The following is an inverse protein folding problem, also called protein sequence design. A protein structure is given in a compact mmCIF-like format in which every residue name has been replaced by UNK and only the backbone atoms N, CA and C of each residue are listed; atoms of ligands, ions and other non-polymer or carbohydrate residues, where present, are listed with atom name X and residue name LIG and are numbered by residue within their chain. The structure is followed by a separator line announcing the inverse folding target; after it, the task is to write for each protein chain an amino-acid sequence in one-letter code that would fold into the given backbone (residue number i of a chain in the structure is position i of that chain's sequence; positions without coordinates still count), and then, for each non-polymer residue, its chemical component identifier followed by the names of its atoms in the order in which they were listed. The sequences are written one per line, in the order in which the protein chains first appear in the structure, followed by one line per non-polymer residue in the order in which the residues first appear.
data_IF_444159633022
#
_entry.id   IF_444159633022
#
_cell.length_a   1.000
_cell.length_b   1.000
_cell.length_c   1.000
_cell.angle_alpha   90.00
_cell.angle_beta   90.00
_cell.angle_gamma   90.00
#
_symmetry.space_group_name_H-M   'P 1'
#
loop_
_entity.id
_entity.type
_entity.pdbx_description
1 polymer ?
#
# COMPACT_ATOMS: atom_id res chain seq x y z
N UNK A 1 27.92 58.69 -28.04
CA UNK A 1 26.60 58.33 -26.94
C UNK A 1 25.93 58.33 -27.73
N UNK A 2 24.85 56.72 -27.86
CA UNK A 2 23.83 57.07 -27.50
C UNK A 2 23.09 56.01 -26.64
N UNK A 3 22.13 56.59 -25.48
CA UNK A 3 21.21 55.95 -24.51
C UNK A 3 20.80 54.36 -24.57
N UNK A 4 21.43 53.63 -24.16
CA UNK A 4 20.86 52.52 -23.82
C UNK A 4 19.65 51.91 -23.04
N UNK A 5 18.75 51.28 -23.52
CA UNK A 5 17.23 51.23 -23.15
C UNK A 5 17.59 49.91 -22.55
N UNK A 6 17.33 49.82 -20.97
CA UNK A 6 17.27 48.39 -20.09
C UNK A 6 16.27 47.25 -20.66
N UNK A 7 16.57 46.12 -20.91
CA UNK A 7 15.98 45.37 -20.99
C UNK A 7 14.88 44.69 -20.00
N UNK A 8 13.57 44.07 -21.13
CA UNK A 8 12.17 44.32 -20.03
C UNK A 8 12.48 42.99 -19.17
N UNK A 9 11.62 43.66 -18.32
CA UNK A 9 11.46 42.20 -17.10
C UNK A 9 10.53 41.03 -17.78
N UNK A 10 11.07 39.62 -17.35
CA UNK A 10 10.41 38.54 -17.94
C UNK A 10 9.09 38.53 -17.70
N UNK A 11 8.43 38.38 -18.02
CA UNK A 11 6.51 38.32 -17.92
C UNK A 11 6.58 36.83 -17.01
N UNK A 12 5.95 36.75 -15.82
CA UNK A 12 5.56 35.56 -14.81
C UNK A 12 4.82 35.15 -15.70
N UNK A 13 5.07 33.70 -16.13
CA UNK A 13 3.91 33.21 -16.67
C UNK A 13 3.43 31.86 -15.70
N UNK A 14 2.25 32.36 -14.94
CA UNK A 14 1.19 31.88 -14.60
C UNK A 14 0.84 30.67 -14.47
N UNK A 15 1.75 29.62 -14.53
CA UNK A 15 1.75 28.51 -14.67
C UNK A 15 0.09 27.81 -13.63
N UNK A 16 -0.81 27.47 -14.57
CA UNK A 16 -1.74 26.96 -13.13
C UNK A 16 -1.35 25.66 -12.80
N UNK A 17 -1.33 25.52 -11.62
CA UNK A 17 -0.89 24.18 -10.94
C UNK A 17 -2.16 23.96 -10.84
N UNK A 18 -3.18 23.24 -12.03
CA UNK A 18 -4.06 22.09 -11.53
C UNK A 18 -3.44 20.62 -11.13
N UNK A 19 -2.85 20.67 -9.80
CA UNK A 19 -2.71 19.41 -8.84
C UNK A 19 -3.60 18.52 -9.25
N UNK A 20 -3.19 17.58 -9.45
CA UNK A 20 -3.77 16.49 -10.33
C UNK A 20 -3.96 15.49 -9.20
N UNK A 21 -5.00 15.97 -8.45
CA UNK A 21 -5.12 15.04 -7.30
C UNK A 21 -5.69 13.44 -7.98
N UNK A 22 -4.57 12.60 -7.59
CA UNK A 22 -4.96 11.03 -7.52
C UNK A 22 -6.51 10.67 -7.14
N UNK A 23 -7.39 10.28 -8.22
CA UNK A 23 -8.43 9.77 -7.89
C UNK A 23 -8.36 8.58 -6.62
N UNK A 24 -7.90 9.49 -5.20
CA UNK A 24 -8.04 8.25 -4.20
C UNK A 24 -9.65 7.99 -3.84
N UNK A 25 -9.63 6.70 -3.42
CA UNK A 25 -11.18 6.42 -3.55
C UNK A 25 -11.72 6.80 -2.39
N UNK A 26 -12.67 7.35 -2.43
CA UNK A 26 -13.36 8.28 -1.13
C UNK A 26 -13.14 7.16 0.06
N UNK A 27 -12.91 7.87 1.06
CA UNK A 27 -13.02 6.57 2.25
C UNK A 27 -14.47 6.10 2.80
N UNK A 28 -14.78 5.06 2.93
CA UNK A 28 -15.95 4.14 2.84
C UNK A 28 -16.53 4.70 4.34
N UNK A 29 -18.25 4.49 4.81
CA UNK A 29 -18.54 4.28 5.65
C UNK A 29 -18.52 2.75 6.01
N UNK A 30 -18.38 2.09 7.66
CA UNK A 30 -18.77 1.03 7.76
C UNK A 30 -19.73 0.58 7.55
N UNK A 31 -19.18 -0.58 6.77
CA UNK A 31 -21.03 -1.55 6.27
C UNK A 31 -20.07 -2.76 7.65
N UNK A 32 -21.56 -3.44 7.94
CA UNK A 32 -21.80 -4.82 8.48
C UNK A 32 -21.16 -6.08 7.49
N UNK A 33 -20.47 -7.07 8.30
CA UNK A 33 -19.87 -8.27 7.59
C UNK A 33 -21.30 -9.01 7.67
N UNK A 34 -21.93 -9.64 6.48
CA UNK A 34 -23.25 -10.47 6.13
C UNK A 34 -23.07 -11.38 7.22
N UNK A 35 -24.83 -10.79 7.95
CA UNK A 35 -25.19 -11.78 9.00
C UNK A 35 -24.47 -11.22 10.31
N UNK A 36 -23.30 -10.35 10.28
CA UNK A 36 -23.20 -9.89 11.95
C UNK A 36 -23.30 -8.45 11.89
N UNK A 37 -23.19 -8.33 13.74
CA UNK A 37 -22.65 -6.54 13.54
C UNK A 37 -21.80 -6.29 13.78
N UNK A 38 -20.77 -6.95 12.82
CA UNK A 38 -19.08 -6.57 13.27
C UNK A 38 -18.74 -5.63 11.59
N UNK A 39 -18.29 -4.57 12.38
CA UNK A 39 -17.63 -3.57 10.78
C UNK A 39 -17.02 -4.61 9.83
N UNK A 40 -17.11 -4.78 8.65
CA UNK A 40 -16.03 -5.55 7.37
C UNK A 40 -14.99 -4.75 7.63
N UNK A 41 -13.71 -5.30 6.90
CA UNK A 41 -12.90 -4.66 6.48
C UNK A 41 -12.51 -3.76 5.62
N UNK A 42 -11.73 -3.13 5.78
CA UNK A 42 -11.98 -1.38 4.57
C UNK A 42 -10.38 -1.80 3.88
N UNK A 43 -10.50 -2.69 3.02
CA UNK A 43 -9.49 -2.76 1.77
C UNK A 43 -8.72 -1.55 1.33
N UNK A 44 -7.27 -0.64 1.70
CA UNK A 44 -7.50 0.39 1.13
C UNK A 44 -6.81 0.08 -0.25
N UNK A 45 -7.55 1.53 -1.14
CA UNK A 45 -7.46 1.41 -2.85
C UNK A 45 -8.07 -0.14 -3.57
N UNK A 46 -8.41 -0.77 -2.64
CA UNK A 46 -9.05 -1.94 -3.19
C UNK A 46 -10.56 -2.07 -2.70
N UNK A 47 -11.01 -3.70 -2.48
CA UNK A 47 -12.01 -3.92 -2.35
C UNK A 47 -12.28 -5.27 -1.47
N UNK A 48 -13.51 -5.83 -1.57
CA UNK A 48 -13.85 -6.90 -0.78
C UNK A 48 -14.11 -7.97 -2.28
N UNK A 49 -13.70 -9.32 -2.51
CA UNK A 49 -14.53 -10.15 -3.09
C UNK A 49 -15.95 -10.18 -3.02
N UNK A 50 -16.97 -10.11 -3.86
CA UNK A 50 -18.32 -10.47 -3.54
C UNK A 50 -18.72 -11.95 -4.08
N UNK A 51 -19.58 -12.35 -3.10
CA UNK A 51 -20.09 -13.64 -3.13
C UNK A 51 -21.65 -14.16 -3.49
N UNK A 52 -22.40 -14.82 -3.66
CA UNK A 52 -23.32 -15.49 -4.15
C UNK A 52 -23.93 -17.01 -3.24
N UNK A 53 -24.90 -16.35 -2.41
CA UNK A 53 -25.08 -17.47 -1.68
C UNK A 53 -25.68 -18.70 -2.38
N UNK A 54 -25.55 -19.90 -2.19
CA UNK A 54 -25.70 -21.11 -2.80
C UNK A 54 -25.85 -22.25 -2.10
N UNK A 55 -27.19 -23.00 -1.67
CA UNK A 55 -27.34 -23.68 -0.74
C UNK A 55 -26.88 -23.85 0.64
N UNK A 56 -26.46 -22.55 0.86
CA UNK A 56 -25.87 -22.51 2.42
C UNK A 56 -23.82 -22.43 2.63
N UNK A 57 -23.56 -22.45 1.14
CA UNK A 57 -22.50 -22.08 0.62
C UNK A 57 -22.19 -20.66 0.43
N UNK A 58 -21.10 -20.52 0.78
CA UNK A 58 -20.58 -19.11 0.26
C UNK A 58 -19.59 -18.76 -0.67
N UNK A 59 -20.33 -18.70 -2.32
CA UNK A 59 -19.51 -18.96 -3.37
C UNK A 59 -19.14 -17.79 -4.17
N UNK A 60 -18.10 -17.69 -4.25
CA UNK A 60 -16.89 -16.34 -4.74
C UNK A 60 -16.35 -16.61 -5.97
N UNK A 61 -15.95 -15.48 -6.98
CA UNK A 61 -15.52 -15.78 -7.96
C UNK A 61 -14.23 -15.31 -8.61
N UNK A 62 -13.16 -16.35 -8.05
CA UNK A 62 -11.35 -15.25 -8.27
C UNK A 62 -11.25 -15.49 -9.70
N UNK A 63 -10.93 -14.46 -10.50
CA UNK A 63 -9.94 -14.81 -12.15
C UNK A 63 -8.81 -14.15 -12.04
N UNK A 64 -7.87 -15.17 -12.23
CA UNK A 64 -6.59 -14.29 -12.65
C UNK A 64 -5.96 -13.92 -13.88
N UNK A 65 -5.70 -12.65 -14.09
CA UNK A 65 -5.48 -12.20 -15.65
C UNK A 65 -3.96 -11.11 -15.19
N UNK A 66 -3.77 -10.62 -16.68
CA UNK A 66 -2.96 -9.57 -16.67
C UNK A 66 -3.55 -8.49 -16.80
N UNK A 67 -3.28 -7.35 -15.77
CA UNK A 67 -3.82 -6.07 -16.32
C UNK A 67 -3.15 -5.13 -16.17
N UNK A 68 -3.16 -3.84 -16.38
CA UNK A 68 -2.57 -2.98 -15.82
C UNK A 68 -3.06 -1.98 -15.18
N UNK A 69 -1.93 -1.69 -14.12
CA UNK A 69 -2.30 -0.76 -12.85
C UNK A 69 -1.84 0.73 -12.58
N UNK A 70 -2.04 1.49 -12.25
CA UNK A 70 -1.69 2.58 -11.90
C UNK A 70 -1.27 2.79 -10.38
N UNK A 71 0.38 2.95 -9.64
CA UNK A 71 0.71 2.65 -8.89
C UNK A 71 0.96 3.93 -8.03
N UNK A 72 1.11 5.12 -8.93
CA UNK A 72 1.26 6.48 -8.89
C UNK A 72 1.20 7.45 -10.16
N UNK A 73 0.50 8.53 -9.75
CA UNK A 73 0.12 9.37 -11.10
C UNK A 73 1.20 9.36 -12.19
N UNK A 74 0.67 8.84 -13.26
CA UNK A 74 2.06 8.48 -14.41
C UNK A 74 2.76 7.49 -14.61
N UNK A 75 2.85 6.50 -13.05
CA UNK A 75 3.32 5.34 -12.43
C UNK A 75 2.36 4.08 -13.57
N UNK A 76 2.51 3.40 -14.27
CA UNK A 76 1.45 2.33 -14.60
C UNK A 76 2.18 0.89 -14.81
N UNK A 77 2.27 0.08 -14.12
CA UNK A 77 2.87 -1.43 -13.81
C UNK A 77 1.49 -2.20 -14.60
N UNK A 78 2.29 -3.22 -15.27
CA UNK A 78 1.61 -4.63 -15.85
C UNK A 78 1.87 -5.76 -14.96
N UNK A 79 0.41 -5.82 -14.18
CA UNK A 79 0.75 -6.90 -13.43
C UNK A 79 -0.34 -8.09 -13.56
N UNK A 80 0.49 -9.02 -12.77
CA UNK A 80 -0.95 -10.22 -12.92
C UNK A 80 -1.40 -9.93 -11.58
N UNK A 81 -2.78 -10.48 -11.31
CA UNK A 81 -3.52 -9.93 -10.21
C UNK A 81 -5.21 -10.87 -10.47
N UNK A 82 -5.79 -10.75 -9.51
CA UNK A 82 -7.46 -11.34 -9.21
C UNK A 82 -8.38 -10.07 -9.79
N UNK A 83 -9.02 -10.02 -10.19
CA UNK A 83 -10.23 -9.71 -10.56
C UNK A 83 -10.52 -8.18 -11.45
N UNK A 84 -9.43 -7.85 -11.52
CA UNK A 84 -8.55 -6.13 -12.32
C UNK A 84 -7.81 -5.58 -11.00
N UNK A 85 -7.40 -6.31 -10.10
CA UNK A 85 -6.36 -5.97 -8.53
C UNK A 85 -5.03 -6.55 -8.14
N UNK A 86 -4.17 -5.78 -8.01
CA UNK A 86 -2.86 -6.27 -7.26
C UNK A 86 -2.91 -5.12 -6.33
N UNK A 87 -2.86 -6.08 -4.87
CA UNK A 87 -3.50 -7.13 -4.41
C UNK A 87 -4.40 -7.52 -4.77
N UNK A 88 -5.12 -8.87 -4.95
CA UNK A 88 -6.52 -8.88 -5.89
C UNK A 88 -7.66 -8.61 -4.54
N UNK A 89 -8.94 -9.24 -4.63
CA UNK A 89 -9.66 -8.11 -3.49
C UNK A 89 -10.03 -9.05 -2.46
N UNK A 90 -10.01 -8.33 -1.22
CA UNK A 90 -9.87 -9.22 0.18
C UNK A 90 -11.25 -10.22 -0.15
N UNK A 91 -11.38 -11.35 0.19
CA UNK A 91 -11.47 -12.43 0.85
C UNK A 91 -12.52 -12.57 1.50
N UNK A 92 -13.77 -12.08 2.48
CA UNK A 92 -14.28 -11.94 3.41
C UNK A 92 -15.50 -12.85 4.20
N UNK A 93 -15.11 -14.09 4.91
CA UNK A 93 -16.37 -14.69 5.72
C UNK A 93 -16.11 -14.13 7.25
N UNK A 94 -17.18 -15.19 7.96
CA UNK A 94 -17.48 -15.91 9.02
C UNK A 94 -16.99 -16.90 9.69
N UNK A 95 -16.49 -17.26 10.52
CA UNK A 95 -16.04 -18.57 11.28
C UNK A 95 -17.02 -19.48 11.01
N UNK A 96 -16.97 -20.82 10.67
CA UNK A 96 -18.18 -21.52 10.67
C UNK A 96 -18.90 -21.42 9.41
N UNK A 97 -18.35 -20.71 8.49
CA UNK A 97 -18.75 -20.52 7.25
C UNK A 97 -18.15 -21.52 6.59
N UNK A 98 -19.50 -22.26 5.19
CA UNK A 98 -18.70 -23.17 4.27
C UNK A 98 -18.16 -22.35 3.14
N UNK A 99 -17.60 -22.12 2.57
CA UNK A 99 -17.24 -21.04 1.33
C UNK A 99 -16.72 -22.14 0.23
N UNK A 100 -17.13 -21.60 -1.39
CA UNK A 100 -16.68 -22.74 -2.23
C UNK A 100 -15.50 -21.44 -3.54
N UNK A 101 -14.64 -21.51 -3.49
CA UNK A 101 -13.66 -20.35 -4.53
C UNK A 101 -13.69 -20.82 -5.98
N UNK A 102 -13.99 -20.24 -6.87
CA UNK A 102 -14.18 -20.78 -8.05
C UNK A 102 -13.33 -19.62 -8.82
N UNK A 103 -12.02 -20.97 -9.05
CA UNK A 103 -10.89 -19.75 -9.75
C UNK A 103 -10.62 -19.69 -10.99
N UNK A 104 -10.30 -18.91 -11.77
CA UNK A 104 -10.85 -18.60 -13.36
C UNK A 104 -8.90 -18.29 -13.62
N UNK A 105 -8.58 -19.26 -14.45
CA UNK A 105 -7.24 -19.05 -14.83
C UNK A 105 -7.45 -18.44 -16.29
N UNK A 106 -6.49 -17.00 -16.39
CA UNK A 106 -6.55 -16.28 -17.64
C UNK A 106 -5.15 -15.73 -18.23
N UNK A 107 -4.36 -16.76 -17.48
CA UNK A 107 -2.98 -16.31 -17.60
C UNK A 107 -2.50 -16.99 -19.07
N UNK A 108 -1.65 -16.66 -19.01
CA UNK A 108 -0.96 -17.75 -20.21
C UNK A 108 -0.08 -19.26 -19.53
N UNK A 109 0.21 -19.58 -18.64
CA UNK A 109 0.47 -20.38 -17.63
C UNK A 109 -0.58 -21.00 -16.74
N UNK A 110 0.01 -22.38 -16.34
CA UNK A 110 -1.08 -23.10 -15.23
C UNK A 110 -0.90 -21.99 -13.88
N UNK A 111 -1.47 -21.86 -13.06
CA UNK A 111 -1.65 -21.34 -11.93
C UNK A 111 -2.39 -21.97 -10.74
N UNK A 112 -2.23 -22.05 -9.41
CA UNK A 112 -2.70 -22.68 -8.44
C UNK A 112 -3.30 -21.67 -7.32
N UNK A 113 -3.72 -21.66 -6.06
CA UNK A 113 -4.21 -20.80 -5.33
C UNK A 113 -4.01 -21.63 -3.84
N UNK A 114 -2.79 -20.72 -3.15
CA UNK A 114 -2.80 -21.49 -1.62
C UNK A 114 -3.24 -20.41 -0.76
N UNK A 115 -3.78 -20.68 0.31
CA UNK A 115 -4.67 -20.35 1.02
C UNK A 115 -3.88 -20.15 2.41
N UNK A 116 -3.03 -19.34 1.88
CA UNK A 116 -1.99 -18.95 3.30
C UNK A 116 -2.44 -18.75 4.85
N UNK A 117 -2.32 -19.38 5.75
CA UNK A 117 -2.76 -19.30 7.04
C UNK A 117 -4.04 -20.36 7.25
N UNK A 118 -5.00 -20.39 6.32
CA UNK A 118 -6.39 -21.04 6.54
C UNK A 118 -6.09 -22.86 7.02
N UNK A 119 -6.79 -22.98 8.11
CA UNK A 119 -7.05 -24.51 8.20
C UNK A 119 -7.57 -25.27 7.49
N UNK A 120 -7.63 -25.99 6.34
CA UNK A 120 -8.58 -26.94 5.14
C UNK A 120 -8.05 -28.18 5.47
N UNK A 121 -8.86 -28.84 4.58
CA UNK A 121 -8.29 -30.21 3.66
C UNK A 121 -7.23 -30.56 3.10
N UNK A 122 -6.31 -31.02 3.42
CA UNK A 122 -4.86 -31.11 2.22
C UNK A 122 -5.24 -31.01 0.72
N UNK A 123 -6.38 -31.56 0.59
CA UNK A 123 -6.58 -31.73 -0.76
C UNK A 123 -7.26 -30.36 -1.38
N UNK A 124 -7.30 -29.09 -0.78
CA UNK A 124 -7.78 -27.83 -0.84
C UNK A 124 -6.72 -27.03 -1.03
N UNK A 125 -5.74 -27.36 -0.60
CA UNK A 125 -4.72 -26.50 0.07
C UNK A 125 -3.33 -25.77 -1.22
N UNK A 126 -4.05 -26.31 -2.46
CA UNK A 126 -3.77 -25.72 -3.95
C UNK A 126 -2.13 -25.66 -3.85
N UNK A 127 -1.29 -26.61 -3.29
CA UNK A 127 0.20 -26.76 -3.94
C UNK A 127 0.25 -27.37 -4.97
N UNK A 128 0.57 -27.04 -6.27
CA UNK A 128 0.66 -27.55 -7.83
C UNK A 128 1.54 -28.75 -7.07
N UNK A 129 0.66 -30.24 -7.78
CA UNK A 129 1.67 -31.43 -7.71
C UNK A 129 1.80 -31.95 -6.39
N UNK A 130 1.68 -31.16 -5.25
CA UNK A 130 1.58 -32.26 -3.97
C UNK A 130 0.28 -32.02 -3.71
N UNK A 131 -0.70 -31.15 -3.53
CA UNK A 131 -1.79 -31.26 -2.66
C UNK A 131 -3.22 -31.09 -3.89
N UNK A 132 -2.77 -30.41 -5.21
CA UNK A 132 -3.81 -30.46 -6.35
C UNK A 132 -2.95 -30.30 -6.88
N UNK A 133 -3.37 -30.95 -9.13
CA UNK A 133 -2.89 -30.83 -10.18
C UNK A 133 -2.90 -28.86 -10.15
N UNK A 134 -2.21 -28.25 -11.13
CA UNK A 134 -2.47 -26.74 -11.10
C UNK A 134 -3.39 -26.50 -12.35
N UNK A 135 -3.61 -25.36 -12.17
CA UNK A 135 -5.33 -25.45 -13.60
C UNK A 135 -4.49 -24.52 -14.42
N UNK A 136 -5.15 -25.38 -15.36
CA UNK A 136 -4.47 -24.97 -16.61
C UNK A 136 -4.85 -23.21 -17.32
N UNK A 137 -4.45 -22.82 -18.71
CA UNK A 137 -4.64 -21.42 -19.12
C UNK A 137 -6.45 -22.05 -19.40
N UNK A 138 -7.12 -20.75 -19.19
CA UNK A 138 -8.50 -20.53 -19.60
C UNK A 138 -9.62 -21.70 -18.76
N UNK A 139 -9.18 -22.73 -17.56
CA UNK A 139 -10.09 -23.97 -17.09
C UNK A 139 -10.31 -22.80 -15.64
N UNK A 140 -11.18 -23.40 -15.24
CA UNK A 140 -12.13 -22.84 -13.69
C UNK A 140 -12.02 -24.51 -13.28
N UNK A 141 -11.41 -23.98 -11.88
CA UNK A 141 -11.44 -24.90 -10.75
C UNK A 141 -12.06 -24.64 -9.28
N UNK A 142 -12.10 -25.18 -8.60
CA UNK A 142 -13.03 -25.39 -7.68
C UNK A 142 -12.32 -25.31 -6.00
N UNK A 143 -12.47 -24.52 -5.07
CA UNK A 143 -11.88 -24.87 -3.66
C UNK A 143 -13.09 -24.54 -2.72
N UNK A 144 -13.31 -26.04 -1.84
CA UNK A 144 -14.19 -25.71 -1.14
C UNK A 144 -14.20 -26.42 0.32
N UNK A 145 -13.89 -25.41 0.97
CA UNK A 145 -14.43 -26.28 2.72
C UNK A 145 -14.78 -25.17 3.69
N UNK A 146 -15.06 -25.91 4.92
CA UNK A 146 -15.69 -25.09 6.12
C UNK A 146 -14.32 -24.17 6.97
N UNK A 147 -14.90 -22.96 7.36
CA UNK A 147 -13.69 -22.01 8.23
C UNK A 147 -13.86 -22.84 9.04
N UNK A 148 -12.62 -23.15 9.85
CA UNK A 148 -13.17 -23.21 11.37
C UNK A 148 -12.20 -22.54 12.76
N UNK A 149 -11.77 -21.64 12.20
CA UNK A 149 -10.92 -20.47 12.29
C UNK A 149 -11.48 -18.92 11.80
N UNK A 150 -10.93 -18.23 13.23
CA UNK A 150 -11.32 -16.89 12.57
C UNK A 150 -9.68 -15.86 12.59
N UNK A 151 -9.17 -14.81 12.08
CA UNK A 151 -7.82 -14.48 11.70
C UNK A 151 -7.94 -13.67 10.70
N UNK A 152 -6.43 -13.14 10.70
CA UNK A 152 -5.75 -12.67 9.27
C UNK A 152 -5.64 -13.27 8.23
N UNK A 153 -5.63 -13.78 7.41
CA UNK A 153 -4.86 -14.72 6.52
C UNK A 153 -4.52 -14.25 4.79
N UNK A 154 -3.79 -14.77 4.15
CA UNK A 154 -3.48 -14.25 3.12
C UNK A 154 -3.82 -15.68 1.86
N UNK A 155 -3.99 -15.07 0.59
CA UNK A 155 -3.83 -16.00 -0.45
C UNK A 155 -3.08 -15.76 -1.72
N UNK A 156 -2.34 -16.38 -2.60
CA UNK A 156 -1.29 -16.37 -3.20
C UNK A 156 -1.43 -17.59 -4.36
N UNK A 157 -0.63 -17.67 -5.03
CA UNK A 157 -0.53 -18.77 -5.95
C UNK A 157 0.53 -19.64 -5.22
N UNK A 158 0.49 -20.94 -6.03
CA UNK A 158 2.04 -21.41 -5.36
C UNK A 158 1.98 -22.73 -6.85
N UNK A 159 1.71 -22.25 -8.06
CA UNK A 159 2.40 -22.64 -9.12
C UNK A 159 2.93 -21.32 -9.89
N UNK A 160 4.65 -21.49 -9.93
CA UNK A 160 5.98 -20.63 -10.79
C UNK A 160 4.93 -19.70 -9.47
N UNK A 161 5.44 -19.81 -8.18
CA UNK A 161 5.36 -18.92 -7.23
C UNK A 161 6.30 -17.61 -7.02
N UNK A 162 7.58 -17.76 -7.59
CA UNK A 162 8.72 -16.87 -8.05
C UNK A 162 8.40 -15.79 -8.72
N UNK A 163 7.85 -16.16 -10.46
CA UNK A 163 6.85 -15.77 -11.18
C UNK A 163 5.99 -14.65 -11.12
N UNK A 164 4.86 -15.34 -10.42
CA UNK A 164 3.39 -14.82 -10.43
C UNK A 164 3.05 -13.93 -9.11
N UNK A 165 4.09 -14.34 -8.19
CA UNK A 165 4.07 -13.40 -6.95
C UNK A 165 4.73 -12.17 -7.33
N UNK A 166 6.11 -11.97 -7.82
CA UNK A 166 6.57 -11.24 -8.46
C UNK A 166 6.12 -9.83 -9.22
N UNK A 167 5.14 -10.50 -10.04
CA UNK A 167 3.94 -10.04 -11.28
C UNK A 167 2.81 -9.35 -10.29
N UNK A 168 2.92 -10.17 -9.15
CA UNK A 168 1.71 -9.40 -7.93
C UNK A 168 0.64 -10.20 -7.81
N UNK A 169 0.65 -11.18 -7.66
CA UNK A 169 -0.32 -12.62 -7.42
C UNK A 169 -0.78 -12.93 -5.97
N UNK A 170 -1.70 -11.71 -5.52
CA UNK A 170 -1.73 -12.06 -4.02
C UNK A 170 -3.17 -11.34 -3.52
N UNK A 171 -3.27 -11.89 -2.39
CA UNK A 171 -4.41 -11.25 -1.57
C UNK A 171 -5.06 -11.24 -0.27
N UNK A 172 -5.68 -10.61 0.78
CA UNK A 172 -6.02 -11.08 2.14
C UNK A 172 -7.54 -11.83 2.08
N UNK A 173 -7.08 -12.84 3.05
CA UNK A 173 -8.54 -13.10 3.31
C UNK A 173 -8.40 -13.35 4.89
N UNK A 174 -9.72 -12.25 4.92
CA UNK A 174 -10.42 -12.21 6.58
C UNK A 174 -11.08 -13.20 7.11
N UNK A 175 -11.53 -13.86 7.77
CA UNK A 175 -12.19 -14.70 8.88
C UNK A 175 -12.71 -13.96 9.81
N UNK A 176 -14.23 -13.65 9.91
CA UNK A 176 -14.43 -13.07 11.29
C UNK A 176 -14.99 -13.77 12.27
N UNK A 177 -14.65 -14.26 13.53
CA UNK A 177 -14.84 -14.53 14.88
C UNK A 177 -16.34 -14.94 14.42
N UNK A 178 -16.79 -15.77 15.00
CA UNK A 178 -18.46 -15.99 15.20
C UNK A 178 -18.98 -15.27 16.48
N UNK A 179 -18.45 -15.64 17.20
CA UNK A 179 -19.19 -14.75 18.93
C UNK A 179 -18.69 -13.28 18.65
N UNK A 180 -19.25 -12.48 18.80
CA UNK A 180 -19.43 -11.06 18.75
C UNK A 180 -19.14 -10.63 19.82
N UNK A 181 -18.37 -10.98 20.84
CA UNK A 181 -18.15 -10.77 21.72
C UNK A 181 -16.28 -10.44 21.53
N UNK A 182 -15.66 -11.30 20.96
CA UNK A 182 -14.61 -11.29 20.46
C UNK A 182 -13.84 -9.84 19.31
N UNK A 183 -12.86 -9.23 19.93
CA UNK A 183 -12.00 -8.19 19.16
C UNK A 183 -12.92 -7.78 18.52
N UNK A 184 -14.01 -6.88 19.18
CA UNK A 184 -15.00 -5.80 19.01
C UNK A 184 -13.93 -4.15 18.74
N UNK A 185 -14.45 -4.00 17.29
CA UNK A 185 -13.58 -2.68 16.74
C UNK A 185 -14.33 -1.70 16.50
N UNK A 186 -14.03 -0.58 16.14
CA UNK A 186 -15.00 0.59 15.40
C UNK A 186 -14.77 0.47 13.95
N UNK A 187 -13.54 0.29 13.56
CA UNK A 187 -12.95 0.32 12.14
C UNK A 187 -12.16 -0.81 12.00
N UNK A 188 -12.51 -1.72 11.12
CA UNK A 188 -11.28 -2.51 10.51
C UNK A 188 -10.54 -2.08 9.33
N UNK A 189 -9.28 -2.08 8.63
CA UNK A 189 -8.83 -1.53 7.77
C UNK A 189 -7.73 -2.65 7.63
N UNK A 190 -7.72 -2.62 6.12
CA UNK A 190 -6.85 -4.16 5.72
C UNK A 190 -5.48 -3.59 4.49
N UNK A 191 -4.50 -3.74 4.66
CA UNK A 191 -3.49 -3.91 3.42
C UNK A 191 -2.26 -4.41 3.38
N UNK A 192 -1.43 -4.82 2.16
CA UNK A 192 -1.08 -5.96 2.02
C UNK A 192 0.10 -4.99 1.39
N UNK A 193 1.40 -5.75 2.07
CA UNK A 193 2.85 -4.97 1.66
C UNK A 193 3.54 -5.53 0.45
N UNK A 194 4.08 -4.90 -0.50
CA UNK A 194 4.56 -5.34 -1.61
C UNK A 194 5.84 -4.96 -2.05
N UNK A 195 7.03 -5.60 -2.07
CA UNK A 195 8.41 -5.37 -2.87
C UNK A 195 8.21 -5.95 -4.79
N UNK A 196 9.17 -4.46 -5.35
CA UNK A 196 8.49 -4.49 -6.91
C UNK A 196 10.11 -4.60 -7.03
N UNK A 197 10.62 -5.13 -8.76
CA UNK A 197 12.25 -4.60 -9.16
C UNK A 197 11.32 -4.08 -10.37
N UNK A 198 11.13 -2.67 -10.83
CA UNK A 198 10.81 -2.12 -12.10
C UNK A 198 11.85 -0.94 -12.36
N UNK A 199 12.47 -1.55 -13.34
CA UNK A 199 13.55 -0.59 -13.92
C UNK A 199 12.75 0.79 -14.69
N UNK A 200 13.53 2.16 -14.27
CA UNK A 200 13.37 2.99 -14.86
C UNK A 200 12.67 3.12 -16.44
N UNK A 201 11.64 3.95 -16.61
CA UNK A 201 11.51 3.81 -18.31
C UNK A 201 10.75 2.67 -18.53
N UNK A 202 10.04 1.48 -17.15
CA UNK A 202 9.52 0.42 -18.00
C UNK A 202 8.20 -0.02 -16.87
N UNK A 203 7.79 -0.83 -17.28
CA UNK A 203 6.18 -1.53 -17.11
C UNK A 203 5.86 -2.69 -16.26
N UNK A 204 6.83 -3.58 -16.51
CA UNK A 204 6.95 -4.75 -16.22
C UNK A 204 7.52 -5.33 -14.98
N UNK A 205 7.11 -5.47 -14.12
CA UNK A 205 8.23 -6.42 -13.04
C UNK A 205 9.17 -7.12 -13.65
N UNK A 206 10.36 -7.50 -13.02
CA UNK A 206 11.48 -8.00 -13.47
C UNK A 206 11.51 -9.71 -12.37
N UNK A 207 10.67 -10.35 -12.47
CA UNK A 207 11.08 -11.77 -11.47
C UNK A 207 12.70 -12.32 -11.52
N UNK A 208 13.41 -12.00 -12.39
CA UNK A 208 14.66 -12.06 -11.90
C UNK A 208 15.39 -11.43 -10.75
N UNK A 209 15.09 -10.37 -10.47
CA UNK A 209 15.31 -9.75 -9.16
C UNK A 209 15.08 -10.38 -7.88
N UNK A 210 15.32 -10.91 -6.85
CA UNK A 210 15.02 -11.47 -6.07
C UNK A 210 15.42 -10.89 -4.85
N UNK A 211 16.36 -10.17 -4.67
CA UNK A 211 16.42 -9.18 -2.98
C UNK A 211 16.50 -7.78 -3.27
N UNK A 212 17.16 -7.06 -4.65
CA UNK A 212 17.46 -6.01 -5.14
C UNK A 212 16.07 -5.27 -5.63
N UNK A 213 15.09 -5.50 -4.91
CA UNK A 213 13.87 -4.55 -5.28
C UNK A 213 14.24 -2.91 -4.78
N UNK A 214 13.54 -2.38 -5.87
CA UNK A 214 13.32 -0.75 -6.12
C UNK A 214 12.06 0.14 -5.64
N UNK A 215 11.17 -0.68 -5.86
CA UNK A 215 9.72 -0.22 -5.51
C UNK A 215 8.89 -0.72 -4.81
N UNK A 216 8.08 -0.33 -3.35
CA UNK A 216 8.02 -0.64 -2.53
C UNK A 216 5.82 -0.07 -2.09
N UNK A 217 4.92 -0.76 -1.72
CA UNK A 217 4.31 -0.46 -2.08
C UNK A 217 2.90 -0.99 -0.92
N UNK A 218 1.96 -0.02 -0.69
CA UNK A 218 0.90 -0.55 0.02
C UNK A 218 -0.44 -0.61 -0.93
N UNK A 219 -0.80 -2.01 -0.94
CA UNK A 219 -1.72 -2.55 -2.01
C UNK A 219 -1.56 -1.93 -3.41
N UNK A 220 0.30 -2.26 -3.70
CA UNK A 220 0.44 -1.95 -5.04
C UNK A 220 -0.31 0.01 -5.45
N UNK A 221 -0.08 0.79 -4.75
CA UNK A 221 0.17 1.79 -4.70
C UNK A 221 1.50 2.25 -3.86
N UNK A 222 1.86 3.80 -4.45
CA UNK A 222 3.03 4.59 -3.84
C UNK A 222 2.49 5.70 -3.46
N UNK A 223 2.84 6.26 -2.37
CA UNK A 223 2.31 7.83 -2.38
C UNK A 223 2.77 8.58 -3.20
N UNK A 224 1.85 9.84 -3.12
CA UNK A 224 0.43 9.89 -2.60
C UNK A 224 -0.44 9.17 -3.25
N UNK A 225 -0.69 8.20 -3.96
CA UNK A 225 -1.89 7.36 -4.28
C UNK A 225 -2.45 6.24 -3.52
N UNK A 226 -1.76 6.05 -2.43
CA UNK A 226 -1.78 5.21 -0.98
C UNK A 226 -3.13 6.14 -0.22
N UNK A 227 -4.55 5.30 -0.34
CA UNK A 227 -5.64 5.92 0.30
C UNK A 227 -5.67 6.01 2.47
N UNK A 228 -5.46 7.41 2.37
CA UNK A 228 -6.04 7.87 4.05
C UNK A 228 -6.81 7.19 4.79
N UNK A 229 -6.26 6.49 5.90
CA UNK A 229 -7.23 5.71 7.09
C UNK A 229 -7.96 7.36 7.52
N UNK A 230 -9.13 7.40 7.34
CA UNK A 230 -9.90 8.67 8.35
C UNK A 230 -10.83 7.94 9.21
N UNK A 231 -10.78 8.17 10.39
CA UNK A 231 -11.06 8.20 11.66
C UNK A 231 -11.89 9.09 12.25
N UNK A 232 -12.43 8.68 13.45
CA UNK A 232 -13.51 9.80 14.47
C UNK A 232 -12.29 9.48 15.44
N UNK A 233 -12.06 10.62 16.31
CA UNK A 233 -11.73 10.71 17.90
C UNK A 233 -12.36 9.74 18.53
N UNK A 234 -11.92 8.82 19.28
CA UNK A 234 -12.35 7.66 20.51
C UNK A 234 -12.76 5.98 20.06
N UNK A 235 -12.13 6.17 18.35
CA UNK A 235 -12.74 5.08 18.02
C UNK A 235 -11.45 4.11 18.12
N UNK A 236 -12.03 2.67 18.50
CA UNK A 236 -10.50 1.84 18.14
C UNK A 236 -10.47 1.33 16.88
N UNK A 237 -9.65 1.01 16.57
CA UNK A 237 -9.51 0.75 14.87
C UNK A 237 -8.32 -0.59 15.06
N UNK A 238 -8.32 -1.37 13.60
CA UNK A 238 -7.62 -2.69 13.85
C UNK A 238 -7.09 -2.60 12.31
N UNK A 239 -5.62 -2.86 12.33
CA UNK A 239 -5.18 -2.30 10.93
C UNK A 239 -4.00 -4.21 10.86
N UNK A 240 -5.04 -4.53 9.59
CA UNK A 240 -4.39 -6.01 9.03
C UNK A 240 -3.17 -5.48 8.40
N UNK A 241 -2.32 -6.28 8.46
CA UNK A 241 -1.26 -5.79 7.53
C UNK A 241 -0.37 -7.21 7.28
N UNK A 242 -0.70 -7.45 5.96
CA UNK A 242 -0.10 -8.81 5.34
C UNK A 242 1.39 -8.86 4.54
N UNK A 243 2.18 -9.15 4.52
CA UNK A 243 3.30 -9.35 3.90
C UNK A 243 3.55 -10.86 2.99
N UNK A 244 3.82 -10.65 1.84
CA UNK A 244 4.26 -12.28 1.21
C UNK A 244 5.36 -11.47 0.04
N UNK A 245 5.75 -10.61 0.34
CA UNK A 245 6.97 -9.93 -0.41
C UNK A 245 8.46 -10.71 0.24
N UNK A 246 9.57 -10.21 -0.47
CA UNK A 246 10.84 -11.00 0.02
C UNK A 246 11.11 -10.06 1.01
N UNK A 247 10.73 -9.07 1.42
CA UNK A 247 11.37 -8.01 2.71
C UNK A 247 10.26 -7.87 3.41
N UNK A 248 11.12 -7.68 5.04
CA UNK A 248 10.38 -7.09 5.95
C UNK A 248 9.74 -5.76 6.21
N UNK A 249 9.09 -5.19 6.88
CA UNK A 249 8.70 -4.53 6.77
C UNK A 249 8.21 -3.54 8.05
N UNK A 250 8.95 -2.39 8.97
CA UNK A 250 8.81 -2.45 10.30
C UNK A 250 7.92 -1.11 10.44
N UNK A 251 6.20 -1.49 9.97
CA UNK A 251 5.36 -0.36 10.04
C UNK A 251 5.52 0.49 11.27
N UNK A 252 5.65 1.82 11.15
CA UNK A 252 5.18 2.78 12.66
C UNK A 252 4.12 3.71 12.08
N UNK A 253 3.46 3.70 13.56
CA UNK A 253 2.57 4.90 13.63
C UNK A 253 2.99 6.09 14.35
N UNK A 254 2.35 7.39 13.89
CA UNK A 254 2.81 8.47 14.43
C UNK A 254 1.86 8.90 15.40
N UNK A 255 2.14 9.69 16.62
CA UNK A 255 0.83 9.98 17.34
C UNK A 255 -0.13 9.18 18.55
N UNK A 256 0.62 7.97 18.58
CA UNK A 256 -0.15 6.92 18.80
C UNK A 256 0.71 5.77 19.39
N UNK A 257 0.24 4.60 20.19
CA UNK A 257 0.82 3.68 20.24
C UNK A 257 0.03 2.40 19.44
N UNK A 258 0.43 1.32 19.60
CA UNK A 258 -0.46 -0.15 18.74
C UNK A 258 -0.11 -0.71 20.01
N UNK A 259 -1.66 -1.95 19.78
CA UNK A 259 -1.15 -3.21 20.52
C UNK A 259 -1.37 -4.51 19.62
N UNK A 260 -0.27 -5.39 19.56
CA UNK A 260 -0.08 -6.13 18.19
C UNK A 260 -1.35 -7.19 19.02
N UNK A 261 -2.54 -7.24 18.49
CA UNK A 261 -3.90 -8.48 18.91
C UNK A 261 -3.63 -9.75 18.33
N UNK A 262 -3.07 -9.74 17.24
CA UNK A 262 -3.01 -10.70 16.38
C UNK A 262 -1.58 -11.55 15.62
N UNK A 263 -1.72 -12.72 15.34
CA UNK A 263 -0.43 -12.87 14.30
C UNK A 263 -1.08 -13.86 13.24
N UNK A 264 -0.36 -14.47 11.77
CA UNK A 264 -0.80 -15.12 11.00
C UNK A 264 -1.59 -16.62 12.31
N UNK A 265 -0.91 -16.95 13.13
CA UNK A 265 -1.67 -17.91 14.09
C UNK A 265 -2.54 -17.38 14.60
N UNK A 266 -3.47 -16.26 14.78
CA UNK A 266 -4.82 -15.98 15.00
C UNK A 266 -4.49 -14.70 16.01
N UNK A 267 -5.64 -15.17 16.62
CA UNK A 267 -6.06 -13.85 17.64
C UNK A 267 -4.70 -14.16 19.10
N UNK A 268 -3.86 -12.91 19.57
CA UNK A 268 -3.04 -13.51 20.85
C UNK A 268 -4.05 -13.17 22.09
N UNK A 269 -4.40 -13.89 22.79
CA UNK A 269 -4.76 -13.96 24.34
C UNK A 269 -4.68 -12.36 25.21
N UNK A 270 -5.60 -11.94 25.57
CA UNK A 270 -5.38 -10.49 25.95
C UNK A 270 -4.34 -10.09 26.93
N UNK A 271 -4.14 -11.30 28.19
CA UNK A 271 -2.99 -10.92 28.40
C UNK A 271 -1.61 -11.23 28.38
N UNK A 272 -1.66 -11.45 27.11
CA UNK A 272 -0.57 -11.73 26.23
C UNK A 272 0.16 -10.79 24.74
N UNK A 273 -0.89 -9.70 24.60
CA UNK A 273 -1.02 -8.54 23.87
C UNK A 273 0.15 -7.53 24.87
N UNK A 274 0.83 -6.84 23.63
CA UNK A 274 2.18 -6.11 24.03
C UNK A 274 1.71 -4.75 23.47
N UNK A 275 2.16 -3.63 23.63
CA UNK A 275 2.34 -2.13 22.79
C UNK A 275 3.28 -2.14 22.13
N UNK A 276 3.41 -1.48 20.90
CA UNK A 276 4.42 -1.05 20.02
C UNK A 276 4.34 0.47 19.27
N UNK A 277 5.13 1.22 18.84
CA UNK A 277 4.81 2.24 17.22
C UNK A 277 5.40 1.99 16.64
N UNK A 278 6.07 0.81 16.74
CA UNK A 278 6.54 -0.03 15.05
C UNK A 278 6.72 -1.15 15.07
N UNK A 279 5.89 -1.85 14.42
CA UNK A 279 5.40 -3.24 14.50
C UNK A 279 6.62 -3.82 12.82
N UNK A 280 7.08 -4.86 13.59
CA UNK A 280 7.68 -5.85 12.61
C UNK A 280 6.33 -6.30 11.90
N UNK A 281 6.41 -6.84 10.60
CA UNK A 281 5.74 -7.88 9.48
C UNK A 281 6.72 -8.33 8.71
N UNK A 282 7.22 -9.48 9.08
CA UNK A 282 7.98 -10.44 8.76
C UNK A 282 7.10 -10.76 6.95
N UNK A 283 8.15 -11.59 6.21
CA UNK A 283 7.86 -12.42 5.17
C UNK A 283 6.94 -13.30 5.57
N UNK A 284 5.91 -13.47 4.83
CA UNK A 284 5.33 -14.69 4.85
C UNK A 284 4.26 -14.58 6.41
N UNK A 285 4.04 -13.55 6.57
CA UNK A 285 3.39 -13.47 7.80
C UNK A 285 2.26 -12.12 7.56
N UNK A 286 1.48 -12.17 9.12
CA UNK A 286 0.86 -11.37 8.98
C UNK A 286 0.92 -10.80 10.43
N UNK A 287 0.55 -9.26 10.76
CA UNK A 287 0.15 -8.11 11.76
C UNK A 287 -1.14 -7.90 12.11
N UNK A 288 -1.51 -8.28 13.17
CA UNK A 288 -3.27 -7.19 13.60
C UNK A 288 -2.39 -6.82 14.48
N UNK A 289 -2.86 -5.42 14.69
CA UNK A 289 -2.76 -4.33 15.94
C UNK A 289 -3.83 -3.28 15.64
N UNK A 290 -4.17 -3.12 16.84
CA UNK A 290 -5.04 -1.79 17.20
C UNK A 290 -4.73 -1.02 18.29
N UNK A 291 -5.34 0.09 17.97
CA UNK A 291 -4.78 1.39 18.62
C UNK A 291 -6.48 2.51 18.66
N UNK A 292 -6.56 3.12 20.34
CA UNK A 292 -7.70 4.02 20.21
C UNK A 292 -7.30 5.46 19.24
N UNK A 293 -7.92 5.90 18.47
CA UNK A 293 -7.96 7.56 17.49
C UNK A 293 -8.18 8.29 18.60
N UNK A 294 -7.02 8.81 19.77
CA UNK A 294 -7.41 9.84 20.54
C UNK A 294 -6.69 10.90 20.74
N UNK A 295 -5.79 10.75 19.27
CA UNK A 295 -5.10 12.41 19.17
C UNK A 295 -5.61 12.82 17.88
N UNK A 296 -6.83 13.51 17.76
CA UNK A 296 -6.69 14.22 16.70
C UNK A 296 -5.79 14.83 16.22
N UNK A 297 -5.70 14.28 14.20
CA UNK A 297 -4.06 14.76 13.88
C UNK A 297 -4.69 14.56 12.33
N UNK A 298 -3.33 14.62 11.68
CA UNK A 298 -2.88 14.10 10.47
C UNK A 298 -1.73 13.24 10.51
N UNK A 299 -1.42 12.02 11.07
CA UNK A 299 -0.50 11.32 11.63
C UNK A 299 0.19 10.52 10.61
N UNK A 300 1.45 9.78 10.28
CA UNK A 300 2.16 9.45 9.10
C UNK A 300 1.80 7.91 9.86
N UNK A 301 1.87 7.33 9.11
CA UNK A 301 1.62 5.59 9.01
C UNK A 301 2.63 4.97 7.95
N UNK A 302 3.51 4.51 8.19
CA UNK A 302 4.72 4.09 7.10
C UNK A 302 5.89 2.72 7.55
N UNK A 303 6.37 2.21 6.59
CA UNK A 303 7.61 1.59 6.79
C UNK A 303 8.25 2.39 7.24
N UNK A 304 9.24 1.95 8.03
CA UNK A 304 10.42 2.59 8.66
C UNK A 304 11.86 2.34 8.33
N UNK A 305 11.92 1.45 7.02
CA UNK A 305 13.03 1.50 6.34
C UNK A 305 12.84 2.39 5.50
N UNK A 306 13.86 3.48 5.90
CA UNK A 306 14.49 5.27 4.78
C UNK A 306 13.74 4.77 3.60
N UNK A 307 14.57 3.54 2.95
CA UNK A 307 14.43 3.72 1.31
C UNK A 307 13.07 3.24 1.26
N UNK A 308 12.09 1.77 2.11
CA UNK A 308 11.11 1.79 1.27
C UNK A 308 9.87 3.15 1.34
N UNK A 309 10.15 3.78 2.58
CA UNK A 309 9.48 5.10 3.04
C UNK A 309 9.49 6.17 1.56
N UNK A 310 10.43 6.39 0.88
CA UNK A 310 11.49 7.34 0.07
C UNK A 310 11.17 6.54 -1.79
N UNK A 311 10.70 5.43 -0.94
CA UNK A 311 10.96 4.65 -2.64
C UNK A 311 12.49 4.65 -3.53
N UNK A 312 11.61 4.39 -4.87
CA UNK A 312 13.06 4.29 -5.90
C UNK A 312 14.13 5.65 -5.60
N UNK A 313 15.26 5.60 -4.96
CA UNK A 313 16.59 6.02 -4.98
C UNK A 313 17.36 5.49 -5.76
N UNK A 314 18.42 6.03 -6.65
CA UNK A 314 19.05 5.62 -7.68
C UNK A 314 20.47 5.20 -6.62
N UNK A 315 20.65 3.83 -6.46
CA UNK A 315 21.60 3.54 -5.67
C UNK A 315 23.13 3.81 -6.21
N UNK A 316 23.81 4.05 -7.41
CA UNK A 316 24.52 4.19 -8.25
C UNK A 316 25.16 5.37 -8.45
N UNK A 317 24.76 6.63 -7.55
CA UNK A 317 24.88 8.08 -8.26
C UNK A 317 25.80 8.18 -6.60
N UNK A 318 27.27 8.94 -7.31
CA UNK A 318 28.03 9.15 -6.09
C UNK A 318 27.74 10.37 -4.82
N UNK A 319 27.80 9.86 -3.84
CA UNK A 319 27.35 11.06 -2.85
C UNK A 319 28.25 12.20 -2.61
N UNK A 320 27.47 13.27 -2.95
CA UNK A 320 27.30 14.77 -3.33
C UNK A 320 27.57 15.05 -2.33
N UNK A 321 27.02 14.82 -1.21
CA UNK A 321 26.58 15.78 0.43
C UNK A 321 27.48 16.71 0.90
N UNK A 322 27.29 18.12 1.19
CA UNK A 322 28.97 18.75 1.63
C UNK A 322 29.51 19.13 0.66
N UNK A 323 29.35 18.66 -0.93
CA UNK A 323 30.47 18.83 -1.74
C UNK A 323 29.85 20.30 -2.45
N UNK A 324 30.26 20.92 -2.61
CA UNK A 324 30.24 22.78 -3.51
C UNK A 324 29.90 22.31 -4.69
N UNK A 325 29.08 21.97 -5.07
CA UNK A 325 29.40 21.91 -7.10
C UNK A 325 29.27 23.38 -7.89
N UNK A 326 29.11 24.14 -7.01
CA UNK A 326 28.66 25.88 -7.63
C UNK A 326 29.90 26.14 -8.56
N UNK A 327 31.26 25.61 -8.60
CA UNK A 327 32.13 25.80 -9.65
C UNK A 327 32.03 24.85 -10.78
N UNK A 328 31.76 23.87 -10.48
CA UNK A 328 31.40 22.28 -11.17
C UNK A 328 30.59 23.02 -12.27
N UNK A 329 29.29 23.24 -11.66
CA UNK A 329 28.04 23.37 -12.10
C UNK A 329 27.91 24.01 -13.09
N UNK A 330 28.22 25.57 -12.82
CA UNK A 330 28.79 26.47 -13.52
C UNK A 330 29.69 25.67 -15.37
N UNK A 331 30.66 25.32 -14.61
CA UNK A 331 31.35 24.81 -15.64
C UNK A 331 30.92 23.34 -16.79
N UNK A 332 29.78 22.63 -16.05
CA UNK A 332 29.04 21.71 -16.95
C UNK A 332 28.13 22.39 -17.30
N UNK A 333 27.32 22.92 -17.37
CA UNK A 333 26.18 23.60 -17.29
C UNK A 333 26.46 24.30 -19.21
N UNK A 334 27.73 25.02 -18.99
CA UNK A 334 28.17 25.10 -20.14
C UNK A 334 28.39 24.16 -21.49
N UNK A 335 28.57 23.20 -20.91
CA UNK A 335 29.10 21.89 -21.77
C UNK A 335 27.72 21.01 -21.96
N UNK A 336 26.72 21.16 -21.04
CA UNK A 336 25.61 19.96 -20.91
C UNK A 336 24.42 20.90 -20.89
N UNK A 337 23.77 21.49 -21.58
CA UNK A 337 22.60 21.83 -21.70
C UNK A 337 21.60 21.08 -20.48
N UNK A 338 21.02 21.61 -19.26
CA UNK A 338 19.97 20.56 -18.23
C UNK A 338 20.92 20.19 -17.12
N UNK A 339 22.50 19.95 -17.29
CA UNK A 339 23.10 19.98 -15.75
C UNK A 339 22.60 20.63 -14.78
N UNK A 340 21.75 19.67 -13.83
CA UNK A 340 21.68 20.18 -12.39
C UNK A 340 22.31 19.40 -11.54
N UNK A 341 23.15 20.39 -10.56
CA UNK A 341 23.74 19.87 -9.21
C UNK A 341 22.74 19.29 -8.06
N UNK A 342 22.93 18.12 -7.98
CA UNK A 342 22.29 17.86 -7.16
C UNK A 342 22.44 16.90 -6.00
N UNK A 343 22.08 16.71 -5.07
CA UNK A 343 22.11 16.11 -3.28
C UNK A 343 23.50 17.29 -2.50
N UNK A 344 23.59 18.24 -2.92
CA UNK A 344 24.56 19.34 -1.99
C UNK A 344 23.92 19.52 -0.49
N UNK A 345 22.79 20.09 -0.13
CA UNK A 345 22.22 20.21 0.87
C UNK A 345 21.61 18.89 1.50
N UNK A 346 21.29 17.80 0.62
CA UNK A 346 20.51 16.90 1.11
C UNK A 346 19.30 16.09 -0.27
N UNK A 347 18.28 15.41 0.19
CA UNK A 347 17.36 15.11 -1.08
C UNK A 347 16.63 15.43 -0.63
N UNK A 348 16.04 16.69 0.79
CA UNK A 348 14.94 17.38 0.46
C UNK A 348 14.85 18.10 -0.71
N UNK A 349 16.30 18.23 -1.51
CA UNK A 349 16.43 19.83 -2.24
C UNK A 349 15.78 18.74 -3.88
N UNK A 350 15.54 17.98 -4.09
CA UNK A 350 15.31 16.84 -4.94
C UNK A 350 13.88 17.64 -5.28
N UNK A 351 12.73 17.70 -3.95
CA UNK A 351 11.60 18.14 -4.49
C UNK A 351 11.32 19.06 -4.81
N UNK A 352 11.76 20.10 -4.79
CA UNK A 352 11.74 21.24 -5.50
C UNK A 352 12.14 21.08 -7.07
N UNK A 353 13.17 20.06 -7.94
CA UNK A 353 13.46 20.00 -8.83
C UNK A 353 12.68 19.01 -9.37
N UNK A 354 12.27 17.72 -8.96
CA UNK A 354 11.23 16.93 -9.38
C UNK A 354 10.55 17.36 -11.04
N UNK A 355 10.02 18.73 -10.36
CA UNK A 355 9.02 19.34 -11.90
C UNK A 355 9.81 19.78 -12.71
N UNK A 356 11.09 20.57 -12.70
CA UNK A 356 12.03 20.74 -13.60
C UNK A 356 12.73 19.43 -14.40
N UNK A 357 13.23 18.27 -13.88
CA UNK A 357 13.72 17.13 -14.60
C UNK A 357 12.88 16.46 -14.62
N UNK A 358 12.04 16.12 -15.81
CA UNK A 358 11.03 14.57 -16.29
C UNK A 358 11.93 13.41 -16.51
N UNK A 359 11.94 12.76 -15.42
CA UNK A 359 12.72 11.74 -15.40
C UNK A 359 12.54 10.76 -16.52
N UNK A 360 13.08 9.64 -16.55
CA UNK A 360 12.52 8.29 -17.91
C UNK A 360 10.93 8.47 -17.53
N UNK A 361 10.12 7.97 -18.81
CA UNK A 361 8.62 7.78 -18.55
C UNK A 361 8.62 6.97 -17.99
N UNK A 362 7.07 6.75 -17.10
CA UNK A 362 6.72 5.59 -16.08
C UNK A 362 7.68 5.44 -15.14
N UNK A 363 8.63 6.30 -14.50
CA UNK A 363 8.69 6.26 -13.34
C UNK A 363 8.16 7.14 -12.59
N UNK A 364 8.09 6.39 -11.12
CA UNK A 364 7.44 7.13 -10.29
C UNK A 364 8.78 8.61 -9.82
N UNK A 365 7.91 9.67 -9.29
CA UNK A 365 8.57 10.73 -9.40
C UNK A 365 8.95 10.74 -7.75
N UNK A 366 10.31 11.33 -7.69
CA UNK A 366 10.99 11.08 -6.37
C UNK A 366 10.09 11.95 -5.64
N UNK A 367 9.67 12.36 -4.34
CA UNK A 367 9.20 13.23 -3.32
C UNK A 367 7.40 13.84 -4.26
N UNK A 368 7.00 13.10 -4.43
CA UNK A 368 5.67 13.78 -4.95
C UNK A 368 4.67 13.67 -4.20
N UNK A 369 4.70 13.45 -2.66
CA UNK A 369 3.86 14.11 -1.38
C UNK A 369 3.45 15.29 -1.37
N UNK A 370 2.12 15.95 -1.17
CA UNK A 370 1.61 17.31 -0.90
C UNK A 370 0.83 17.28 0.64
N UNK A 371 1.48 18.16 1.53
CA UNK A 371 1.09 18.26 2.58
C UNK A 371 0.91 19.67 2.84
N UNK A 372 0.37 19.92 3.77
CA UNK A 372 -0.64 21.39 4.30
C UNK A 372 0.73 22.11 4.30
N UNK A 373 1.72 21.67 4.18
CA UNK A 373 3.40 22.78 4.57
C UNK A 373 3.93 22.41 3.09
N UNK A 374 3.92 22.03 2.45
CA UNK A 374 4.70 21.75 0.82
C UNK A 374 5.03 20.30 0.33
N UNK A 375 5.97 19.83 -0.38
CA UNK A 375 6.31 18.82 -0.58
C UNK A 375 6.40 18.28 0.97
N UNK A 376 6.22 16.59 1.19
CA UNK A 376 6.10 15.28 1.80
C UNK A 376 7.60 15.06 1.39
N UNK A 377 8.54 15.00 2.03
CA UNK A 377 9.86 13.62 2.12
C UNK A 377 9.88 12.65 2.37
N UNK A 378 8.33 11.91 1.39
CA UNK A 378 8.38 10.56 1.67
C UNK A 378 7.40 10.53 0.39
N UNK A 379 7.49 9.24 -0.42
CA UNK A 379 6.92 8.87 -1.48
C UNK A 379 6.61 7.37 -1.69
N UNK A 380 7.36 6.72 -0.80
CA UNK A 380 6.90 4.76 -0.75
C UNK A 380 5.80 4.85 -0.06
N UNK A 381 5.63 3.39 0.74
CA UNK A 381 5.00 2.77 2.07
C UNK A 381 4.95 3.55 3.00
N UNK A 382 3.79 5.06 2.56
CA UNK A 382 3.64 5.81 3.64
C UNK A 382 1.59 6.32 3.09
N UNK A 383 1.17 6.23 4.02
CA UNK A 383 0.17 6.76 4.49
C UNK A 383 -0.48 7.46 5.55
N UNK A 384 -1.56 8.58 5.37
CA UNK A 384 -2.05 9.07 6.85
C UNK A 384 -2.96 8.79 7.37
N UNK A 385 -2.73 8.58 8.13
CA UNK A 385 -4.49 8.30 9.59
C UNK A 385 -4.63 9.42 10.23
N UNK A 386 -6.22 9.95 9.21
CA UNK A 386 -6.91 11.18 9.27
C UNK A 386 -7.65 11.38 10.64
N UNK A 387 -7.21 11.51 11.88
CA UNK A 387 -8.42 11.73 13.37
C UNK A 387 -9.15 12.98 13.04
N UNK A 388 -10.29 13.03 12.93
CA UNK A 388 -11.06 13.81 13.37
C UNK A 388 -12.39 13.88 14.39
N UNK A 389 -12.74 15.09 15.28
CA UNK A 389 -13.37 14.62 16.38
C UNK A 389 -15.09 14.53 15.52
N UNK A 390 -15.32 16.12 14.64
CA UNK A 390 -16.36 15.93 13.58
C UNK A 390 -15.75 15.17 12.53
N UNK A 391 -16.57 14.41 11.68
CA UNK A 391 -16.79 14.07 10.85
C UNK A 391 -18.12 13.49 10.02
N UNK A 392 -17.57 13.94 9.07
CA UNK A 392 -18.81 13.77 8.06
C UNK A 392 -19.19 11.58 8.35
N UNK A 393 -20.69 11.77 8.33
CA UNK A 393 -21.63 10.02 7.86
C UNK A 393 -21.27 9.20 7.11
N UNK A 394 -20.26 9.40 5.38
CA UNK A 394 -19.73 8.86 4.68
C UNK A 394 -18.25 9.14 4.53
N UNK A 395 -17.95 9.26 5.81
CA UNK A 395 -16.41 9.34 5.84
C UNK A 395 -15.54 9.84 4.96
N UNK A 396 -16.26 10.83 3.98
CA UNK A 396 -15.29 11.63 3.00
C UNK A 396 -14.26 12.05 3.52
N UNK A 397 -12.25 12.71 2.95
CA UNK A 397 -11.81 12.94 3.16
C UNK A 397 -12.00 13.96 3.73
N UNK A 398 -11.43 14.58 5.08
CA UNK A 398 -11.76 15.32 5.72
C UNK A 398 -11.04 16.57 5.84
N UNK A 399 -10.17 16.90 4.67
CA UNK A 399 -8.44 17.50 4.37
C UNK A 399 -8.05 17.52 5.29
N UNK A 400 -6.72 18.24 5.43
CA UNK A 400 -5.70 18.74 6.24
C UNK A 400 -6.05 18.94 7.56
N UNK A 401 -5.49 18.65 8.75
CA UNK A 401 -5.88 18.84 10.23
C UNK A 401 -5.27 20.30 10.44
N UNK A 402 -6.12 21.30 10.81
CA UNK A 402 -5.65 22.28 11.39
C UNK A 402 -5.69 22.40 12.94
N UNK A 403 -3.62 22.40 12.76
CA UNK A 403 -3.29 22.40 14.63
C UNK A 403 -3.63 23.60 15.06
N UNK A 404 -3.86 23.21 16.54
CA UNK A 404 -4.61 24.65 16.72
C UNK A 404 -3.36 25.31 17.31
N UNK A 405 -3.12 26.68 17.90
CA UNK A 405 -2.72 27.83 18.22
C UNK A 405 -1.81 27.51 19.21
N UNK A 406 -0.58 27.66 18.82
CA UNK A 406 0.87 27.28 20.07
C UNK A 406 0.95 25.90 19.94
N UNK A 407 0.26 24.73 19.16
CA UNK A 407 0.61 23.52 19.00
C UNK A 407 1.49 23.14 18.17
N UNK A 408 2.05 24.23 17.08
CA UNK A 408 2.70 23.70 15.79
C UNK A 408 4.53 24.71 16.25
N UNK A 409 5.75 24.04 15.65
CA UNK A 409 6.85 24.46 15.65
C UNK A 409 6.86 25.57 15.34
N UNK A 410 7.90 26.55 15.83
CA UNK A 410 8.07 27.71 15.45
C UNK A 410 9.80 27.87 15.19
N UNK A 411 9.84 29.28 14.53
CA UNK A 411 11.68 29.50 14.28
C UNK A 411 12.12 30.26 15.21
N UNK A 412 12.68 29.77 16.33
CA UNK A 412 13.79 30.51 17.05
C UNK A 412 14.35 31.28 16.41
N UNK A 413 14.34 32.68 17.08
CA UNK A 413 15.48 34.06 16.39
C UNK A 413 17.17 33.11 16.46
#
# INVERSE_FOLDING_TARGET
MPATNPPAKPRAMSMDRKTVAASITPPRPPRLVPGTERPATITLNGGTLPFVLKDGVKEFHLTAHEFEQEFAPGFKVKVWGYNGSSPGPTIEAVEGDRVRILVTNKLPEPTSIHWHGVLLPSGMDGVSGLSAPPIPPGETWAYEFTLRQHGTQMYHPHFDEMVQMAVGMMGMFIIHPRDAAVGQVDRDYTMMLHAWAIHPGTSRPDPAVMLEHDTWTINGRVFPAVEHLVVKTGQRVRLRIGNVSMHEHPMHIHGHHMWVTGTDGGMIPEGARWPETTIQVPVGSTRTVEFVADNPGDWAFHCHKTHHAMNTMGHDIPNFLGVSQGEVAQRLGAQLPGYMPMGEGGMGDMGHMAGMMPGPANTPPMMTGTGPYGGLDMGGMVTVIKVRDELAADYRDPGWYKAPKGTMAWKVG
#
